data_IF_333523226851
#
_entry.id   IF_333523226851
#
_cell.length_a   1.000
_cell.length_b   1.000
_cell.length_c   1.000
_cell.angle_alpha   90.00
_cell.angle_beta   90.00
_cell.angle_gamma   90.00
#
_symmetry.space_group_name_H-M   'P 1'
#
loop_
_entity.id
_entity.type
_entity.pdbx_description
1 polymer ?
#
# COMPACT_ATOMS: atom_id res chain seq x y z
N UNK A 1 23.08 5.81 15.68
CA UNK A 1 21.91 5.11 15.72
C UNK A 1 22.09 3.80 16.20
N UNK A 2 21.78 3.81 17.85
CA UNK A 2 22.25 2.36 18.42
C UNK A 2 21.52 1.42 17.83
N UNK A 3 22.25 0.10 18.19
CA UNK A 3 21.27 -1.07 17.17
C UNK A 3 20.10 -1.51 17.58
N UNK A 4 19.08 -1.54 16.82
CA UNK A 4 17.65 -1.58 16.74
C UNK A 4 17.56 -3.56 17.34
N UNK A 5 17.35 -3.86 18.63
CA UNK A 5 16.79 -4.94 19.21
C UNK A 5 15.96 -4.75 18.63
N UNK A 6 15.56 -6.43 18.67
CA UNK A 6 14.21 -7.25 18.06
C UNK A 6 13.05 -6.52 18.96
N UNK A 7 13.57 -6.42 20.34
CA UNK A 7 12.52 -5.94 21.13
C UNK A 7 12.10 -4.86 21.15
N UNK A 8 12.71 -3.90 20.53
CA UNK A 8 12.48 -2.25 20.24
C UNK A 8 11.54 -2.20 19.05
N UNK A 9 12.12 -2.71 18.25
CA UNK A 9 10.66 -3.07 17.21
C UNK A 9 9.46 -3.53 17.18
N UNK A 10 9.64 -4.58 18.00
CA UNK A 10 8.44 -4.97 18.17
C UNK A 10 7.20 -4.25 19.33
N UNK A 11 8.42 -3.45 20.39
CA UNK A 11 7.48 -2.14 20.93
C UNK A 11 7.09 -1.45 20.11
N UNK A 12 7.66 -0.91 18.73
CA UNK A 12 7.09 0.33 18.18
C UNK A 12 6.53 -0.22 17.46
N UNK A 13 6.07 -1.60 16.86
CA UNK A 13 5.06 -2.30 15.81
C UNK A 13 3.83 -1.83 17.09
N UNK A 14 3.84 -2.67 18.17
CA UNK A 14 2.59 -2.33 19.33
C UNK A 14 2.09 -1.18 19.04
N UNK A 15 3.00 -0.16 19.22
CA UNK A 15 2.82 1.35 19.85
C UNK A 15 2.02 1.80 18.34
N UNK A 16 2.38 1.41 17.06
CA UNK A 16 1.74 1.98 15.67
C UNK A 16 0.40 1.22 15.55
N UNK A 17 0.45 -0.30 16.47
CA UNK A 17 -1.05 -0.35 16.20
C UNK A 17 -2.00 -0.15 17.10
N UNK A 18 -1.43 0.05 18.15
CA UNK A 18 -2.87 0.76 19.14
C UNK A 18 -2.59 2.45 19.24
N UNK A 19 -2.18 3.07 18.56
CA UNK A 19 -1.87 4.56 17.71
C UNK A 19 -2.66 5.04 16.26
N UNK A 20 -2.68 3.37 15.67
CA UNK A 20 -3.32 3.34 14.17
C UNK A 20 -4.65 2.97 14.26
N UNK A 21 -5.05 2.07 15.09
CA UNK A 21 -6.18 1.67 16.04
C UNK A 21 -7.22 3.09 16.54
N UNK A 22 -6.37 3.41 17.63
CA UNK A 22 -6.88 4.72 18.52
C UNK A 22 -7.39 5.58 17.29
N UNK A 23 -6.38 6.41 16.13
CA UNK A 23 -6.85 7.41 15.18
C UNK A 23 -7.56 6.94 13.88
N UNK A 24 -8.12 5.78 13.85
CA UNK A 24 -9.02 5.20 12.38
C UNK A 24 -9.82 4.82 13.66
N UNK A 25 -10.44 4.02 14.02
CA UNK A 25 -11.58 3.40 14.60
C UNK A 25 -12.07 4.24 16.35
N UNK A 26 -11.22 4.54 16.56
CA UNK A 26 -11.63 5.50 18.10
C UNK A 26 -11.50 6.59 17.64
N UNK A 27 -11.21 7.20 16.74
CA UNK A 27 -11.67 8.38 16.22
C UNK A 27 -12.83 8.31 15.29
N UNK A 28 -13.14 7.91 14.57
CA UNK A 28 -14.46 7.06 14.13
C UNK A 28 -15.50 7.24 15.19
N UNK A 29 -15.31 6.84 16.27
CA UNK A 29 -16.29 6.74 17.54
C UNK A 29 -16.54 7.77 17.78
N UNK A 30 -15.40 8.63 18.28
CA UNK A 30 -15.35 9.78 19.07
C UNK A 30 -15.60 11.08 18.47
N UNK A 31 -15.60 11.01 16.72
CA UNK A 31 -16.27 12.32 16.21
C UNK A 31 -17.73 11.96 15.97
N UNK A 32 -18.29 11.46 16.13
CA UNK A 32 -19.87 10.61 15.27
C UNK A 32 -19.73 9.92 14.33
N UNK A 33 -18.64 9.82 13.77
CA UNK A 33 -18.66 9.13 11.81
C UNK A 33 -19.13 7.68 12.26
N UNK A 34 -18.73 7.36 13.03
CA UNK A 34 -19.81 5.67 13.18
C UNK A 34 -21.20 5.71 13.23
N UNK A 35 -21.46 6.70 14.09
CA UNK A 35 -22.89 7.03 14.24
C UNK A 35 -23.61 7.71 12.63
N UNK A 36 -22.95 8.55 12.16
CA UNK A 36 -23.77 8.75 10.87
C UNK A 36 -23.97 7.47 10.14
N UNK A 37 -22.74 6.30 9.82
CA UNK A 37 -22.73 5.01 9.19
C UNK A 37 -23.91 4.61 9.58
N UNK A 38 -24.27 4.17 11.03
CA UNK A 38 -25.09 3.14 11.71
C UNK A 38 -26.51 4.13 11.84
N UNK A 39 -26.57 5.40 11.23
CA UNK A 39 -27.70 5.99 10.87
C UNK A 39 -28.27 5.70 9.30
N UNK A 40 -27.30 5.67 8.71
CA UNK A 40 -27.44 5.85 7.21
C UNK A 40 -27.68 4.21 6.90
N UNK A 41 -27.35 3.21 7.87
CA UNK A 41 -27.89 1.62 8.03
C UNK A 41 -28.79 1.33 8.33
N UNK A 42 -29.57 1.77 9.35
CA UNK A 42 -30.39 1.57 10.50
C UNK A 42 -31.35 2.73 10.72
N UNK A 43 -31.64 3.72 9.88
CA UNK A 43 -32.44 4.85 9.98
C UNK A 43 -33.86 4.62 9.61
N UNK A 44 -34.50 5.43 10.74
CA UNK A 44 -36.06 5.08 10.68
C UNK A 44 -36.81 5.02 9.27
N UNK A 45 -36.46 5.14 8.41
CA UNK A 45 -37.04 5.19 6.90
C UNK A 45 -36.53 4.04 6.29
N UNK A 46 -37.51 3.06 5.62
CA UNK A 46 -36.68 2.01 4.78
C UNK A 46 -37.87 2.56 3.11
N UNK A 47 -36.92 2.50 1.84
CA UNK A 47 -35.61 1.83 2.27
C UNK A 47 -34.43 2.56 2.45
N UNK A 48 -33.80 2.29 2.98
CA UNK A 48 -32.08 2.51 3.11
C UNK A 48 -31.53 3.76 2.07
N UNK A 49 -31.27 4.77 2.08
CA UNK A 49 -31.13 5.87 1.05
C UNK A 49 -29.25 5.40 1.02
N UNK A 50 -28.91 5.55 -0.29
CA UNK A 50 -27.67 5.80 -0.35
C UNK A 50 -27.08 7.51 0.15
N UNK A 51 -26.54 7.59 0.96
CA UNK A 51 -25.62 9.63 1.05
C UNK A 51 -25.72 10.08 -0.35
N UNK A 52 -26.37 11.53 0.18
CA UNK A 52 -26.19 12.55 -0.97
C UNK A 52 -27.06 12.06 -2.07
N UNK A 53 -28.23 11.08 -2.53
CA UNK A 53 -28.90 10.64 -3.48
C UNK A 53 -30.41 10.51 -3.21
N UNK A 54 -31.13 10.46 -4.08
CA UNK A 54 -32.62 9.50 -3.53
C UNK A 54 -32.38 8.15 -3.60
N UNK A 55 -31.33 7.54 -4.27
CA UNK A 55 -31.33 6.02 -4.68
C UNK A 55 -31.52 5.00 -3.39
N UNK A 56 -31.88 3.92 -3.45
CA UNK A 56 -31.92 3.31 -2.72
C UNK A 56 -30.66 2.17 -2.31
N UNK A 57 -30.19 2.18 -0.90
CA UNK A 57 -28.76 1.43 -0.91
C UNK A 57 -29.26 -0.03 -1.02
N UNK A 58 -28.85 -1.04 -1.77
CA UNK A 58 -28.01 -1.85 -2.31
C UNK A 58 -27.71 -2.55 -1.16
N UNK A 59 -28.63 -3.74 0.01
CA UNK A 59 -28.54 -4.27 1.03
C UNK A 59 -28.40 -5.53 1.01
N UNK A 60 -28.64 -6.32 -0.24
CA UNK A 60 -28.65 -7.84 -0.50
C UNK A 60 -28.07 -8.29 -2.14
N UNK A 61 -26.59 -7.83 -1.74
CA UNK A 61 -25.38 -8.33 -2.66
C UNK A 61 -25.08 -9.87 -3.00
N UNK A 62 -25.12 -10.09 -1.80
CA UNK A 62 -25.11 -11.97 -1.89
C UNK A 62 -25.92 -12.97 -1.36
N UNK A 63 -27.00 -12.35 -1.31
CA UNK A 63 -27.84 -12.90 -0.32
C UNK A 63 -27.64 -13.61 0.79
N UNK A 64 -26.53 -13.42 1.42
CA UNK A 64 -26.51 -13.33 2.87
C UNK A 64 -26.22 -12.72 3.87
N UNK A 65 -27.65 -12.29 4.60
CA UNK A 65 -27.63 -11.11 4.95
C UNK A 65 -26.79 -10.56 5.70
N UNK A 66 -26.45 -11.42 6.82
CA UNK A 66 -25.16 -11.19 7.93
C UNK A 66 -24.48 -12.84 8.01
N UNK A 67 -23.20 -12.78 7.99
CA UNK A 67 -22.03 -11.21 8.47
C UNK A 67 -21.80 -10.86 7.35
N UNK A 68 -22.29 -11.26 5.62
CA UNK A 68 -21.27 -10.62 4.51
C UNK A 68 -22.06 -9.50 3.81
N UNK A 69 -23.34 -9.45 3.60
CA UNK A 69 -24.19 -8.01 3.06
C UNK A 69 -24.34 -7.06 3.58
N UNK A 70 -24.24 -7.35 4.87
CA UNK A 70 -23.84 -6.06 6.16
C UNK A 70 -22.92 -5.39 6.28
N UNK A 71 -21.65 -6.40 5.64
CA UNK A 71 -20.19 -6.15 5.96
C UNK A 71 -19.83 -5.22 4.82
N UNK A 72 -20.63 -5.49 3.43
CA UNK A 72 -20.96 -4.76 2.23
C UNK A 72 -21.59 -3.57 2.51
N UNK A 73 -22.51 -3.70 3.01
CA UNK A 73 -23.12 -2.17 3.12
C UNK A 73 -22.72 -0.78 3.82
N UNK A 74 -21.71 -1.67 5.39
CA UNK A 74 -20.94 -0.82 5.74
C UNK A 74 -19.93 -0.23 5.14
N UNK A 75 -18.90 -0.80 4.14
CA UNK A 75 -18.00 -0.60 3.07
C UNK A 75 -18.60 0.12 1.82
N UNK A 76 -20.10 -0.10 1.63
CA UNK A 76 -20.63 0.91 0.40
C UNK A 76 -20.78 2.26 0.97
N UNK A 77 -21.54 2.24 2.25
CA UNK A 77 -21.81 3.68 2.39
C UNK A 77 -20.53 4.38 2.90
N UNK A 78 -19.31 3.86 3.78
CA UNK A 78 -18.28 4.78 3.90
C UNK A 78 -17.47 5.00 2.72
N UNK A 79 -17.17 4.07 1.71
CA UNK A 79 -16.31 4.75 0.29
C UNK A 79 -17.30 5.39 -0.82
N UNK A 80 -18.41 5.38 -0.67
CA UNK A 80 -19.67 5.74 -1.56
C UNK A 80 -19.23 7.31 -1.40
N UNK A 81 -18.72 8.26 -0.22
CA UNK A 81 -18.60 9.14 -0.17
C UNK A 81 -17.54 9.89 -0.49
N UNK A 82 -16.29 8.95 -0.58
CA UNK A 82 -15.18 8.91 -1.19
C UNK A 82 -15.15 8.81 -2.52
N UNK A 83 -16.12 8.72 -3.45
CA UNK A 83 -16.00 8.45 -5.08
C UNK A 83 -17.08 8.97 -5.49
N UNK A 84 -18.18 9.64 -4.93
CA UNK A 84 -19.22 10.12 -5.56
C UNK A 84 -18.94 11.67 -6.02
N UNK A 85 -17.84 12.22 -5.32
CA UNK A 85 -17.08 13.80 -5.22
C UNK A 85 -18.12 14.68 -4.57
N UNK A 86 -18.96 13.78 -3.83
CA UNK A 86 -19.59 15.46 -2.65
C UNK A 86 -18.77 15.91 -1.58
N UNK A 87 -17.92 15.19 -1.73
CA UNK A 87 -16.86 15.59 -0.57
C UNK A 87 -15.46 15.90 -1.26
N UNK A 88 -15.25 17.03 -2.23
CA UNK A 88 -13.79 17.24 -2.69
C UNK A 88 -12.70 16.51 -2.09
N UNK A 89 -12.13 16.96 -1.27
CA UNK A 89 -10.92 17.05 -0.68
C UNK A 89 -10.97 14.88 -0.31
N UNK A 90 -12.30 14.55 -0.30
CA UNK A 90 -12.75 13.30 0.22
C UNK A 90 -12.20 12.28 -0.58
N UNK A 91 -12.34 12.57 -1.68
CA UNK A 91 -12.13 12.17 -2.94
C UNK A 91 -10.83 12.06 -3.51
N UNK A 92 -10.23 13.36 -3.45
CA UNK A 92 -8.87 13.56 -3.57
C UNK A 92 -7.47 13.01 -2.90
N UNK A 93 -8.30 12.66 -1.93
CA UNK A 93 -7.62 12.03 -0.71
C UNK A 93 -7.45 10.51 -1.03
N UNK A 94 -8.97 9.83 -1.31
CA UNK A 94 -9.13 8.91 -1.77
C UNK A 94 -8.42 8.24 -3.09
N UNK A 95 -8.22 9.21 -4.24
CA UNK A 95 -7.46 8.99 -5.13
C UNK A 95 -6.07 9.22 -4.96
N UNK A 96 -5.73 10.12 -4.10
CA UNK A 96 -3.89 9.78 -3.49
C UNK A 96 -3.90 8.25 -2.70
N UNK A 97 -4.83 8.09 -2.05
CA UNK A 97 -4.57 6.51 -1.29
C UNK A 97 -4.04 5.96 -2.11
N UNK A 98 -5.09 5.50 -3.44
CA UNK A 98 -5.58 4.27 -4.34
C UNK A 98 -3.81 4.62 -4.99
N UNK A 99 -3.01 5.32 -6.00
CA UNK A 99 -2.41 5.58 -6.35
C UNK A 99 -1.07 5.25 -5.58
N UNK A 100 -0.86 5.70 -4.39
CA UNK A 100 0.34 5.70 -3.55
C UNK A 100 0.29 3.99 -2.69
N UNK A 101 -0.92 3.80 -2.65
CA UNK A 101 -1.31 1.99 -1.99
C UNK A 101 -0.54 1.17 -3.53
N UNK A 102 -0.69 1.30 -4.63
CA UNK A 102 -0.20 0.91 -6.11
C UNK A 102 0.98 0.19 -5.69
N UNK A 103 2.17 1.36 -5.38
CA UNK A 103 3.59 1.41 -5.28
C UNK A 103 3.67 0.05 -4.06
N UNK A 104 2.62 0.16 -2.92
CA UNK A 104 3.24 -0.47 -1.53
C UNK A 104 2.53 -1.92 -2.32
N UNK A 105 1.70 -2.40 -3.12
CA UNK A 105 1.30 -3.30 -3.10
C UNK A 105 2.23 -4.06 -4.40
N UNK A 106 2.46 -3.48 -5.05
CA UNK A 106 3.88 -4.09 -6.01
C UNK A 106 4.81 -4.32 -5.12
N UNK A 107 5.31 -3.67 -4.30
CA UNK A 107 6.61 -4.14 -3.40
C UNK A 107 6.09 -5.90 -2.80
N UNK A 108 5.07 -5.79 -2.19
CA UNK A 108 4.34 -6.38 -1.40
C UNK A 108 3.92 -8.07 -2.49
N UNK A 109 3.37 -7.98 -3.43
CA UNK A 109 3.61 -8.64 -4.61
C UNK A 109 4.54 -9.13 -4.60
N UNK A 110 5.39 -8.56 -5.61
CA UNK A 110 7.10 -8.75 -5.82
C UNK A 110 7.63 -9.59 -4.91
N UNK A 111 7.82 -9.53 -3.36
CA UNK A 111 8.43 -9.94 -2.37
C UNK A 111 7.72 -11.50 -2.33
N UNK A 112 6.13 -11.24 -2.42
CA UNK A 112 5.31 -12.50 -2.38
C UNK A 112 6.08 -13.73 -3.53
N UNK A 113 6.82 -13.33 -4.54
CA UNK A 113 6.98 -13.91 -5.51
C UNK A 113 8.73 -14.49 -5.20
N UNK A 114 9.20 -13.85 -4.36
CA UNK A 114 10.62 -14.67 -4.02
C UNK A 114 10.85 -15.93 -3.39
N UNK A 115 11.70 -16.58 -3.70
CA UNK A 115 12.38 -17.42 -3.40
C UNK A 115 12.32 -18.19 -2.32
N UNK A 116 12.79 -17.36 -0.98
CA UNK A 116 12.45 -17.40 0.30
C UNK A 116 10.96 -18.02 0.70
N UNK A 117 9.80 -16.94 0.18
CA UNK A 117 8.46 -17.09 0.27
C UNK A 117 7.66 -18.16 -0.84
N UNK A 118 8.65 -18.67 -1.66
CA UNK A 118 8.01 -19.75 -2.61
C UNK A 118 8.87 -21.18 -2.22
N UNK A 119 7.72 -21.72 -1.20
CA UNK A 119 8.29 -23.03 -0.63
C UNK A 119 7.25 -23.56 0.48
N UNK A 120 6.72 -22.73 0.88
CA UNK A 120 5.49 -22.70 1.93
C UNK A 120 4.32 -22.30 0.82
N UNK A 121 3.51 -23.22 0.38
CA UNK A 121 2.27 -23.57 -0.31
C UNK A 121 0.94 -22.69 -0.15
N UNK A 122 1.42 -21.31 0.39
CA UNK A 122 0.54 -20.68 1.50
C UNK A 122 0.54 -19.03 1.38
N UNK A 123 1.38 -18.54 0.43
CA UNK A 123 1.98 -16.89 0.47
C UNK A 123 1.06 -15.74 -0.36
N UNK A 124 0.51 -16.61 -1.79
CA UNK A 124 -0.31 -15.45 -2.89
C UNK A 124 -1.52 -15.63 -1.72
N UNK A 125 -1.70 -16.45 -0.78
CA UNK A 125 -3.26 -16.57 0.23
C UNK A 125 -3.16 -15.77 1.07
N UNK A 126 -1.86 -16.11 2.20
CA UNK A 126 -1.31 -15.24 3.31
C UNK A 126 -1.63 -13.98 2.69
N UNK A 127 -1.09 -13.26 1.50
CA UNK A 127 -0.63 -11.83 1.52
C UNK A 127 -2.38 -11.46 1.46
N UNK A 128 -2.96 -12.55 0.24
CA UNK A 128 -4.17 -12.06 -0.25
C UNK A 128 -5.37 -11.73 1.58
N UNK A 129 -5.21 -13.07 2.36
CA UNK A 129 -6.31 -13.00 3.24
C UNK A 129 -5.94 -11.47 4.27
N UNK A 130 -4.47 -11.33 4.51
CA UNK A 130 -4.00 -9.93 4.93
C UNK A 130 -4.63 -9.31 4.28
N UNK A 131 -4.59 -8.68 3.38
CA UNK A 131 -5.07 -7.45 2.23
C UNK A 131 -7.09 -7.61 2.31
N UNK A 132 -7.21 -8.75 2.87
CA UNK A 132 -8.90 -8.79 2.95
C UNK A 132 -9.33 -8.28 4.29
N UNK A 133 -8.10 -8.67 5.53
CA UNK A 133 -8.13 -8.19 6.43
C UNK A 133 -8.52 -6.27 6.72
N UNK A 134 -7.12 -6.29 6.14
CA UNK A 134 -6.88 -4.88 5.77
C UNK A 134 -8.35 -3.76 5.12
N UNK A 135 -8.82 -4.33 3.99
CA UNK A 135 -10.33 -3.84 3.80
C UNK A 135 -11.30 -3.71 4.88
N UNK A 136 -11.27 -5.28 5.54
CA UNK A 136 -12.37 -4.99 6.64
C UNK A 136 -11.90 -4.18 7.94
N UNK A 137 -11.14 -3.87 8.02
CA UNK A 137 -10.42 -2.80 9.24
C UNK A 137 -9.98 -1.44 8.72
N UNK A 138 -8.78 -1.71 8.68
CA UNK A 138 -7.63 -0.25 8.15
C UNK A 138 -6.17 -0.79 7.80
N UNK A 139 -5.50 -0.02 7.34
CA UNK A 139 -4.29 -0.64 7.80
C UNK A 139 -3.40 -0.34 8.71
N UNK A 140 -3.65 0.85 9.34
CA UNK A 140 -2.99 0.99 10.17
C UNK A 140 -3.74 0.49 11.58
N UNK A 141 -4.54 -0.51 11.55
CA UNK A 141 -4.77 -1.43 12.66
C UNK A 141 -4.25 -2.80 12.24
N UNK A 142 -4.08 -3.35 10.93
CA UNK A 142 -3.43 -4.73 10.57
C UNK A 142 -2.46 -4.44 10.54
N UNK A 143 -1.72 -3.52 9.65
CA UNK A 143 -0.17 -3.13 9.02
C UNK A 143 0.76 -3.70 9.67
N UNK A 144 0.81 -3.17 11.36
CA UNK A 144 1.39 -3.41 12.62
C UNK A 144 2.09 -5.14 12.76
N UNK A 145 0.37 -5.93 12.57
CA UNK A 145 0.75 -7.25 13.10
C UNK A 145 1.37 -7.50 11.94
N UNK A 146 0.92 -7.51 10.93
CA UNK A 146 1.27 -8.09 9.50
C UNK A 146 2.81 -7.68 9.26
N UNK A 147 3.38 -6.35 10.08
CA UNK A 147 4.69 -6.31 9.71
C UNK A 147 5.39 -6.89 11.01
N UNK A 148 5.05 -7.21 12.37
CA UNK A 148 5.53 -8.22 13.13
C UNK A 148 5.53 -9.60 12.45
N UNK A 149 4.39 -9.92 12.30
CA UNK A 149 4.69 -11.75 11.64
C UNK A 149 5.72 -11.69 10.70
N UNK A 150 5.89 -10.27 9.79
CA UNK A 150 6.87 -10.27 8.42
C UNK A 150 8.09 -10.42 9.10
N UNK A 151 8.37 -9.67 9.25
CA UNK A 151 9.74 -9.21 9.83
C UNK A 151 10.20 -10.39 11.09
N UNK A 152 9.22 -11.13 11.55
CA UNK A 152 9.49 -12.28 12.83
C UNK A 152 10.10 -13.60 12.04
N UNK A 153 9.60 -13.70 10.65
CA UNK A 153 9.62 -14.92 9.51
C UNK A 153 10.30 -14.63 8.49
N UNK A 154 10.36 -13.31 7.89
CA UNK A 154 11.08 -12.95 6.84
C UNK A 154 12.27 -13.63 6.99
N UNK A 155 13.02 -14.23 5.97
CA UNK A 155 14.65 -14.60 5.90
C UNK A 155 15.62 -13.25 5.17
N UNK A 156 14.51 -12.17 4.75
CA UNK A 156 15.17 -11.20 4.15
C UNK A 156 15.47 -10.17 4.95
N UNK A 157 15.42 -10.05 6.42
CA UNK A 157 15.15 -9.45 7.49
C UNK A 157 16.32 -10.05 8.54
N UNK A 158 17.08 -9.47 8.91
CA UNK A 158 18.52 -9.29 10.19
C UNK A 158 17.94 -8.69 11.48
N UNK A 159 18.12 -8.41 12.60
CA UNK A 159 18.13 -8.03 13.63
C UNK A 159 19.56 -8.32 14.24
N UNK A 160 19.92 -6.90 14.91
CA UNK A 160 21.74 -6.65 15.15
C UNK A 160 22.48 -7.97 16.44
N UNK A 161 21.39 -8.71 17.05
CA UNK A 161 21.84 -9.68 17.96
C UNK A 161 21.87 -11.17 17.14
N UNK A 162 21.55 -11.08 15.72
CA UNK A 162 21.78 -12.42 14.79
C UNK A 162 22.75 -12.08 13.89
N UNK A 163 23.59 -13.24 13.72
CA UNK A 163 24.74 -13.83 12.76
C UNK A 163 24.24 -12.92 11.41
N UNK A 164 24.11 -12.37 10.45
CA UNK A 164 23.73 -12.07 9.11
C UNK A 164 24.27 -13.14 8.04
N UNK A 165 23.04 -13.55 7.68
CA UNK A 165 22.99 -13.81 6.53
C UNK A 165 24.17 -13.96 5.51
N UNK A 166 25.18 -14.66 4.71
CA UNK A 166 25.52 -14.52 3.44
C UNK A 166 25.24 -13.51 1.89
N UNK A 167 26.09 -12.41 1.87
CA UNK A 167 25.37 -11.79 1.19
C UNK A 167 24.55 -12.88 -0.40
N UNK A 168 25.62 -13.69 -0.47
CA UNK A 168 24.74 -14.89 -1.30
C UNK A 168 23.88 -15.76 -0.92
N UNK A 169 23.51 -16.10 -0.17
CA UNK A 169 22.73 -16.66 0.80
C UNK A 169 21.10 -15.60 0.87
N UNK A 170 21.51 -14.24 0.38
CA UNK A 170 19.96 -13.45 0.49
C UNK A 170 20.31 -13.26 -0.52
N UNK A 171 20.73 -12.93 -1.49
CA UNK A 171 20.96 -12.81 -3.33
C UNK A 171 19.77 -14.45 -3.57
N UNK A 172 19.91 -15.28 -3.44
CA UNK A 172 19.46 -16.44 -3.60
C UNK A 172 18.14 -16.65 -2.80
N UNK A 173 17.91 -16.38 -2.01
CA UNK A 173 16.78 -15.79 -1.35
C UNK A 173 16.13 -14.90 -1.50
N UNK A 174 16.20 -13.88 -2.19
CA UNK A 174 15.35 -12.92 -2.27
C UNK A 174 15.44 -12.50 -3.90
N UNK A 175 16.00 -14.08 -4.82
CA UNK A 175 15.35 -14.09 -6.21
C UNK A 175 14.08 -14.54 -6.32
N UNK A 176 13.38 -14.11 -8.00
CA UNK A 176 12.03 -14.66 -8.06
C UNK A 176 12.14 -14.96 -9.48
N UNK A 177 11.17 -15.92 -9.88
CA UNK A 177 11.03 -16.18 -11.45
C UNK A 177 10.59 -14.95 -12.26
N UNK A 178 11.38 -14.51 -13.42
CA UNK A 178 10.68 -13.19 -14.02
C UNK A 178 9.95 -12.97 -14.62
N UNK A 179 9.30 -14.53 -14.53
CA UNK A 179 7.51 -14.26 -15.57
C UNK A 179 6.77 -14.26 -14.14
N UNK A 180 6.68 -14.45 -13.42
CA UNK A 180 6.12 -13.89 -12.05
C UNK A 180 6.17 -12.87 -11.79
N UNK A 181 6.56 -11.92 -11.46
CA UNK A 181 6.85 -10.74 -11.16
C UNK A 181 6.36 -9.85 -12.52
N UNK A 182 6.66 -10.64 -14.05
CA UNK A 182 6.17 -9.52 -14.69
C UNK A 182 3.97 -10.23 -14.57
N UNK A 183 3.74 -10.75 -14.15
CA UNK A 183 2.43 -10.78 -13.81
C UNK A 183 1.62 -10.06 -12.74
N UNK A 184 2.90 -9.32 -11.71
CA UNK A 184 2.01 -8.35 -10.96
C UNK A 184 1.62 -7.51 -11.56
N UNK A 185 2.11 -6.78 -12.39
CA UNK A 185 1.75 -5.51 -12.94
C UNK A 185 -0.19 -5.46 -14.02
N UNK A 186 -0.23 -6.90 -14.42
CA UNK A 186 -1.36 -6.72 -15.52
C UNK A 186 -2.32 -7.59 -14.35
N UNK A 187 -1.80 -8.36 -13.24
CA UNK A 187 -2.92 -8.47 -12.07
C UNK A 187 -3.36 -7.77 -11.44
N UNK A 188 -2.82 -6.43 -10.82
CA UNK A 188 -2.99 -5.12 -10.04
C UNK A 188 -3.54 -4.32 -11.06
N UNK A 189 -3.49 -4.20 -12.48
CA UNK A 189 -4.15 -3.55 -12.88
C UNK A 189 -5.59 -4.14 -13.33
N UNK A 190 -6.12 -5.57 -13.28
CA UNK A 190 -7.02 -6.29 -13.42
C UNK A 190 -8.25 -6.12 -12.32
N UNK A 191 -7.11 -6.63 -11.31
CA UNK A 191 -7.71 -6.78 -9.83
C UNK A 191 -7.91 -5.81 -8.74
N UNK A 192 -7.42 -4.69 -9.25
CA UNK A 192 -7.41 -3.05 -8.66
C UNK A 192 -7.66 -2.12 -8.90
N UNK A 193 -6.83 -1.51 -10.45
CA UNK A 193 -6.96 -0.26 -10.89
C UNK A 193 -8.26 -0.50 -11.80
N UNK A 194 -8.82 -1.33 -12.07
CA UNK A 194 -9.84 -1.42 -13.21
C UNK A 194 -11.23 -1.46 -12.58
N UNK A 195 -10.84 -1.96 -11.28
CA UNK A 195 -12.62 -1.66 -10.23
C UNK A 195 -12.36 -0.31 -9.58
N UNK A 196 -11.13 -0.11 -9.31
CA UNK A 196 -11.01 1.80 -8.73
C UNK A 196 -11.49 2.23 -9.62
N UNK A 197 -11.38 2.57 -10.70
CA UNK A 197 -11.88 3.51 -11.89
C UNK A 197 -13.05 3.40 -12.56
N UNK A 198 -13.57 1.82 -12.39
CA UNK A 198 -15.29 1.94 -12.08
C UNK A 198 -16.26 2.41 -11.42
N UNK A 199 -15.24 2.20 -9.64
CA UNK A 199 -16.29 2.99 -8.62
C UNK A 199 -16.43 4.60 -8.74
N UNK A 200 -15.14 4.91 -9.22
CA UNK A 200 -15.20 6.50 -9.36
C UNK A 200 -15.79 6.92 -10.86
N UNK A 201 -16.39 6.28 -11.34
CA UNK A 201 -17.25 7.21 -12.53
C UNK A 201 -18.66 7.17 -12.72
N UNK A 202 -18.84 9.02 -12.85
CA UNK A 202 -19.69 9.27 -12.22
C UNK A 202 -21.45 9.04 -12.42
N UNK A 203 -22.14 9.22 -11.23
CA UNK A 203 -23.27 8.58 -10.94
C UNK A 203 -24.19 9.68 -10.54
N UNK A 204 -25.17 9.90 -11.08
CA UNK A 204 -25.61 9.18 -12.39
C UNK A 204 -25.79 9.88 -14.15
N UNK A 205 -24.67 10.30 -14.13
CA UNK A 205 -24.43 10.91 -15.33
C UNK A 205 -23.87 10.20 -16.04
N UNK A 206 -22.81 9.33 -15.70
CA UNK A 206 -22.21 7.99 -16.82
C UNK A 206 -22.55 6.81 -16.42
N UNK A 207 -22.71 6.53 -15.31
CA UNK A 207 -23.14 5.22 -15.09
C UNK A 207 -24.45 5.14 -14.07
N UNK A 208 -24.95 4.08 -13.39
CA UNK A 208 -26.12 4.36 -12.69
C UNK A 208 -26.22 4.07 -11.35
N UNK A 209 -26.23 4.19 -10.15
CA UNK A 209 -25.98 4.25 -8.69
C UNK A 209 -25.37 3.12 -8.59
N UNK A 210 -26.68 2.01 -8.84
CA UNK A 210 -26.61 0.39 -8.71
C UNK A 210 -25.46 0.22 -9.64
N UNK A 211 -24.74 0.90 -10.48
CA UNK A 211 -23.59 0.21 -11.17
C UNK A 211 -22.66 0.40 -10.17
N UNK A 212 -22.82 1.71 -9.54
CA UNK A 212 -21.31 2.09 -8.93
C UNK A 212 -21.40 1.75 -7.74
N UNK A 213 -22.41 1.40 -6.86
CA UNK A 213 -22.47 0.35 -5.46
C UNK A 213 -22.18 -1.11 -5.83
N UNK A 214 -22.12 -1.83 -7.07
CA UNK A 214 -21.33 -2.92 -7.15
C UNK A 214 -19.77 -2.85 -7.99
N UNK A 215 -19.75 -2.00 -8.01
CA UNK A 215 -18.05 -1.52 -8.87
C UNK A 215 -17.51 -1.67 -7.67
N UNK A 216 -17.99 -0.48 -6.15
CA UNK A 216 -17.63 -0.49 -4.72
C UNK A 216 -17.14 -1.61 -4.20
N UNK A 217 -18.46 -3.12 -4.50
CA UNK A 217 -18.18 -3.86 -3.75
C UNK A 217 -17.14 -5.04 -4.56
N UNK A 218 -17.17 -4.57 -5.89
CA UNK A 218 -15.64 -5.26 -6.60
C UNK A 218 -14.27 -4.78 -6.33
N UNK A 219 -14.29 -3.43 -6.14
CA UNK A 219 -12.75 -3.01 -5.22
C UNK A 219 -12.65 -3.24 -4.14
N UNK A 220 -13.70 -3.50 -3.49
CA UNK A 220 -13.22 -4.29 -1.96
C UNK A 220 -13.13 -5.93 -1.87
N UNK A 221 -13.35 -6.47 -2.93
CA UNK A 221 -12.87 -7.40 -3.49
C UNK A 221 -11.43 -7.89 -3.94
N UNK A 222 -10.80 -6.49 -4.24
CA UNK A 222 -9.90 -6.64 -4.40
C UNK A 222 -8.21 -7.35 -4.89
N UNK A 223 -7.96 -7.48 -3.37
CA UNK A 223 -7.55 -8.77 -3.17
C UNK A 223 -7.18 -9.77 -3.55
N UNK A 224 -8.53 -10.56 -3.67
CA UNK A 224 -9.21 -11.72 -3.87
C UNK A 224 -9.03 -11.60 -5.57
N UNK A 225 -9.27 -10.54 -6.13
CA UNK A 225 -9.42 -10.24 -7.86
C UNK A 225 -8.09 -10.33 -8.58
N UNK A 226 -7.11 -9.15 -7.70
CA UNK A 226 -6.02 -9.78 -8.57
C UNK A 226 -5.12 -11.19 -7.95
N UNK A 227 -5.33 -11.81 -6.90
CA UNK A 227 -5.06 -13.55 -7.25
C UNK A 227 -5.66 -14.12 -7.70
N UNK A 228 -6.71 -13.89 -8.00
CA UNK A 228 -7.24 -14.65 -9.06
C UNK A 228 -6.85 -14.42 -10.47
N UNK A 229 -6.41 -12.99 -10.86
CA UNK A 229 -5.85 -12.55 -12.14
C UNK A 229 -4.61 -13.03 -12.26
N UNK A 230 -3.71 -13.51 -11.06
CA UNK A 230 -2.57 -14.11 -11.21
C UNK A 230 -2.22 -15.52 -11.56
N UNK A 231 -3.69 -15.92 -10.50
CA UNK A 231 -3.60 -17.70 -11.01
C UNK A 231 -3.47 -17.78 -12.24
N UNK A 232 -4.90 -17.17 -12.86
CA UNK A 232 -5.47 -17.10 -14.43
C UNK A 232 -4.01 -16.63 -15.32
N UNK A 233 -3.47 -16.03 -15.11
CA UNK A 233 -2.08 -15.43 -16.07
C UNK A 233 -1.48 -16.52 -16.24
N UNK A 234 -1.05 -17.17 -14.75
CA UNK A 234 0.22 -17.91 -14.89
C UNK A 234 -0.38 -18.92 -15.36
N UNK A 235 -2.07 -20.05 -15.41
CA UNK A 235 -2.61 -20.87 -16.03
C UNK A 235 -2.51 -20.69 -17.41
N UNK A 236 -2.62 -19.52 -17.95
CA UNK A 236 -2.56 -19.39 -19.63
C UNK A 236 -1.21 -19.62 -19.91
N UNK A 237 -0.14 -18.90 -19.30
CA UNK A 237 0.61 -18.86 -19.60
C UNK A 237 1.79 -20.31 -19.92
N UNK A 238 1.18 -21.26 -19.04
CA UNK A 238 1.46 -22.27 -18.57
C UNK A 238 0.78 -23.59 -19.67
N UNK A 239 -0.21 -23.21 -19.94
CA UNK A 239 -0.77 -24.04 -21.31
C UNK A 239 -0.54 -22.97 -22.88
N UNK A 240 0.44 -22.15 -22.81
CA UNK A 240 0.80 -21.41 -23.74
C UNK A 240 2.49 -22.11 -24.29
N UNK A 241 2.91 -23.55 -23.53
CA UNK A 241 4.20 -23.83 -23.55
C UNK A 241 5.17 -23.31 -23.23
N UNK A 242 4.48 -22.59 -22.36
CA UNK A 242 5.67 -21.41 -21.26
C UNK A 242 6.51 -22.90 -20.49
N UNK A 243 7.85 -22.54 -20.72
CA UNK A 243 8.67 -22.87 -19.75
C UNK A 243 8.87 -22.42 -18.30
N UNK A 244 8.00 -23.70 -17.00
CA UNK A 244 7.88 -23.84 -15.72
C UNK A 244 8.57 -22.88 -15.00
N UNK A 245 8.62 -22.10 -13.96
CA UNK A 245 9.36 -21.36 -13.28
C UNK A 245 10.63 -21.80 -12.86
N UNK A 246 11.20 -21.29 -14.11
CA UNK A 246 13.12 -21.36 -14.13
C UNK A 246 13.74 -20.05 -13.43
N UNK A 247 13.79 -20.60 -12.68
CA UNK A 247 14.74 -19.38 -11.46
C UNK A 247 16.56 -19.25 -12.02
N UNK A 248 16.61 -19.88 -13.32
CA UNK A 248 17.67 -20.07 -14.08
C UNK A 248 17.62 -19.03 -14.97
N UNK A 249 17.01 -17.85 -15.05
CA UNK A 249 16.96 -16.62 -15.85
C UNK A 249 18.56 -15.76 -15.53
N UNK A 250 19.08 -15.43 -16.51
CA UNK A 250 19.83 -14.58 -16.42
C UNK A 250 19.68 -13.26 -14.98
N UNK A 251 20.90 -12.85 -15.00
CA UNK A 251 20.54 -11.64 -13.92
C UNK A 251 20.13 -10.38 -14.85
N UNK A 252 20.64 -10.64 -15.76
CA UNK A 252 20.21 -8.93 -16.83
C UNK A 252 18.72 -8.91 -17.07
N UNK A 253 18.05 -10.22 -17.49
CA UNK A 253 16.51 -10.38 -17.59
C UNK A 253 15.67 -9.80 -15.96
N UNK A 254 16.63 -10.89 -15.00
CA UNK A 254 15.69 -10.17 -13.73
C UNK A 254 15.50 -8.77 -13.48
N UNK A 255 16.75 -8.47 -13.63
CA UNK A 255 16.90 -6.85 -13.41
C UNK A 255 16.11 -5.81 -14.00
N UNK A 256 15.68 -6.41 -15.93
CA UNK A 256 15.05 -5.39 -16.16
C UNK A 256 13.47 -5.51 -16.03
N UNK A 257 12.92 -6.90 -15.41
CA UNK A 257 11.43 -7.34 -15.15
C UNK A 257 11.38 -6.62 -13.93
N UNK A 258 11.95 -6.05 -13.16
CA UNK A 258 11.79 -5.67 -11.79
C UNK A 258 11.89 -4.15 -11.81
N UNK A 259 12.63 -3.63 -12.96
CA UNK A 259 12.66 -2.15 -13.21
C UNK A 259 11.44 -1.82 -14.16
N UNK A 260 10.95 -2.41 -15.14
CA UNK A 260 9.79 -2.58 -15.47
C UNK A 260 8.85 -2.05 -14.76
N UNK A 261 8.38 -3.36 -13.63
CA UNK A 261 7.25 -2.96 -12.85
C UNK A 261 7.44 -1.95 -11.53
N UNK A 262 8.46 -1.66 -11.36
CA UNK A 262 8.79 -0.70 -10.20
C UNK A 262 8.61 0.56 -10.95
N UNK A 263 8.83 0.94 -11.84
CA UNK A 263 9.16 1.53 -12.72
C UNK A 263 7.55 2.20 -12.70
N UNK A 264 6.91 1.79 -13.86
CA UNK A 264 5.20 1.86 -13.92
C UNK A 264 4.35 2.21 -12.41
N UNK A 265 4.45 1.55 -11.38
CA UNK A 265 3.72 2.04 -9.87
C UNK A 265 4.76 2.80 -9.45
N UNK A 266 5.67 3.24 -9.48
CA UNK A 266 6.13 4.27 -9.32
C UNK A 266 6.13 5.90 -10.00
N UNK A 267 5.55 5.65 -11.37
CA UNK A 267 5.40 6.95 -12.13
C UNK A 267 3.64 6.97 -11.60
N UNK A 268 2.95 5.72 -11.55
CA UNK A 268 2.01 6.32 -11.61
C UNK A 268 1.51 6.89 -10.24
N UNK A 269 1.72 6.45 -9.12
CA UNK A 269 2.14 7.10 -7.63
C UNK A 269 3.14 8.83 -7.28
N UNK A 270 3.83 8.77 -8.05
CA UNK A 270 4.43 10.12 -8.51
C UNK A 270 3.55 10.77 -8.93
N UNK A 271 3.51 10.65 -10.47
CA UNK A 271 2.00 11.66 -11.03
C UNK A 271 0.83 12.00 -10.09
N UNK A 272 0.27 10.97 -9.34
CA UNK A 272 -0.86 11.12 -8.75
C UNK A 272 -0.57 12.03 -7.36
N UNK A 273 1.06 11.80 -7.07
CA UNK A 273 1.33 12.90 -5.50
C UNK A 273 1.38 14.07 -5.97
N UNK A 274 2.31 14.09 -6.80
CA UNK A 274 2.28 15.70 -7.92
C UNK A 274 1.12 16.67 -8.28
N UNK A 275 0.16 15.60 -8.74
CA UNK A 275 -1.20 16.05 -9.23
C UNK A 275 -1.85 17.05 -7.31
N UNK A 276 -1.81 15.82 -6.89
CA UNK A 276 -2.12 16.55 -5.41
C UNK A 276 -1.10 17.98 -4.86
N UNK A 277 -0.14 17.72 -5.07
CA UNK A 277 0.73 18.35 -4.64
C UNK A 277 0.31 19.86 -4.88
N UNK A 278 0.12 19.78 -6.67
CA UNK A 278 0.26 20.70 -7.56
C UNK A 278 -1.36 21.60 -6.86
N UNK A 279 -2.50 20.86 -7.31
CA UNK A 279 -3.86 21.32 -6.64
C UNK A 279 -3.77 22.08 -5.27
N UNK A 280 -3.07 21.63 -4.63
CA UNK A 280 -3.11 22.02 -2.88
C UNK A 280 -2.39 23.26 -2.60
N UNK A 281 -1.19 23.59 -3.39
CA UNK A 281 -0.77 24.88 -3.15
C UNK A 281 -1.01 25.84 -4.49
N UNK A 282 -2.10 25.29 -4.94
CA UNK A 282 -2.30 26.73 -6.38
C UNK A 282 -3.26 27.21 -5.46
N UNK A 283 -4.05 26.61 -4.06
CA UNK A 283 -5.01 27.57 -3.76
C UNK A 283 -4.59 27.85 -2.48
N UNK A 284 -3.26 28.01 -2.16
CA UNK A 284 -2.33 29.04 -1.37
C UNK A 284 -1.73 30.31 -2.37
N UNK A 285 -1.15 30.00 -3.27
CA UNK A 285 -0.29 30.46 -4.37
C UNK A 285 -1.03 31.21 -5.22
N UNK A 286 -1.99 30.73 -5.73
CA UNK A 286 -2.75 31.14 -6.73
C UNK A 286 -4.46 31.31 -6.41
N UNK A 287 -4.51 31.84 -5.60
CA UNK A 287 -6.53 31.35 -5.02
C UNK A 287 -7.41 32.10 -5.47
N UNK A 288 -7.26 32.95 -6.84
CA UNK A 288 -7.79 33.47 -7.35
C UNK A 288 -8.13 32.63 -8.50
N UNK A 289 -7.43 31.41 -8.88
CA UNK A 289 -8.43 30.61 -9.72
C UNK A 289 -8.99 29.38 -9.60
N UNK A 290 -9.11 29.33 -8.40
CA UNK A 290 -9.87 28.77 -7.61
C UNK A 290 -10.80 29.42 -7.29
N UNK A 291 -12.74 28.55 -7.42
CA UNK A 291 -13.83 29.03 -6.51
C UNK A 291 -13.23 29.41 -4.92
N UNK A 292 -13.92 30.19 -4.28
CA UNK A 292 -14.10 29.84 -2.91
C UNK A 292 -14.49 28.98 -1.90
N UNK A 293 -15.36 28.87 -2.49
CA UNK A 293 -15.68 27.44 -1.78
C UNK A 293 -15.09 26.12 -1.50
N UNK A 294 -13.81 26.04 -2.60
CA UNK A 294 -13.27 25.02 -2.74
C UNK A 294 -12.28 25.28 -2.36
N UNK A 295 -11.68 26.51 -1.95
CA UNK A 295 -10.21 26.69 -1.10
C UNK A 295 -10.15 26.09 -0.35
N UNK A 296 -11.20 25.70 1.04
CA UNK A 296 -11.01 25.14 2.21
C UNK A 296 -10.24 23.46 2.08
N UNK A 297 -11.72 23.43 0.80
CA UNK A 297 -11.42 21.76 0.69
C UNK A 297 -10.04 21.33 0.49
N UNK A 298 -9.36 22.30 -0.93
CA UNK A 298 -7.98 21.49 -1.62
C UNK A 298 -6.77 22.31 -0.53
N UNK A 299 -7.25 22.86 0.33
CA UNK A 299 -6.20 23.49 1.42
C UNK A 299 -4.58 22.26 1.79
N UNK A 300 -3.55 22.93 1.82
CA UNK A 300 -2.62 22.25 2.21
C UNK A 300 -2.57 21.19 3.05
N UNK A 301 -2.94 21.77 4.42
CA UNK A 301 -3.44 21.46 5.77
C UNK A 301 -4.34 20.72 5.87
N UNK A 302 -5.59 20.93 4.73
CA UNK A 302 -6.96 19.44 5.21
C UNK A 302 -6.45 18.47 4.26
N UNK A 303 -5.24 18.64 3.37
CA UNK A 303 -5.51 17.17 2.81
C UNK A 303 -3.99 16.39 3.30
N UNK A 304 -2.92 17.04 3.47
CA UNK A 304 -1.80 16.88 4.16
C UNK A 304 -1.71 16.21 5.44
N UNK A 305 -2.12 16.66 6.42
CA UNK A 305 -2.09 17.12 7.50
C UNK A 305 -3.33 16.49 8.02
N UNK A 306 -2.99 14.91 8.69
CA UNK A 306 -4.38 14.48 9.72
C UNK A 306 -4.72 15.54 10.79
N UNK A 307 -6.13 15.63 10.90
CA UNK A 307 -6.37 16.35 12.02
C UNK A 307 -6.37 15.96 13.18
N UNK A 308 -5.73 16.56 14.01
CA UNK A 308 -5.00 16.62 15.48
C UNK A 308 -6.48 16.67 16.55
N UNK A 309 -7.04 17.24 16.56
CA UNK A 309 -8.20 17.70 17.30
C UNK A 309 -9.35 16.76 16.95
N UNK A 310 -10.10 16.45 17.94
CA UNK A 310 -11.41 15.32 17.94
C UNK A 310 -12.69 16.42 17.52
N UNK A 311 -12.92 16.41 16.35
CA UNK A 311 -14.34 17.76 15.85
C UNK A 311 -14.90 16.76 15.75
N UNK A 312 -16.43 17.08 15.72
CA UNK A 312 -17.35 15.88 15.60
C UNK A 312 -17.56 16.29 13.66
N UNK A 313 -18.21 15.25 13.35
CA UNK A 313 -18.39 15.11 11.85
C UNK A 313 -19.94 15.17 11.69
N UNK A 314 -20.30 15.97 10.53
CA UNK A 314 -21.51 16.36 10.10
C UNK A 314 -22.23 15.35 9.12
N UNK A 315 -21.44 15.01 8.56
CA UNK A 315 -21.77 13.86 7.27
C UNK A 315 -20.14 12.51 7.90
N UNK A 316 -20.94 11.22 6.82
CA UNK A 316 -19.88 10.25 7.14
C UNK A 316 -18.60 10.77 5.72
N UNK A 317 -18.64 11.34 4.89
CA UNK A 317 -18.06 12.25 3.95
C UNK A 317 -17.04 12.45 4.94
N UNK A 318 -17.17 13.47 5.73
CA UNK A 318 -16.18 14.62 6.88
C UNK A 318 -15.53 13.39 7.58
N UNK A 319 -15.97 12.70 8.19
CA UNK A 319 -15.15 11.16 8.86
C UNK A 319 -14.51 10.60 7.77
N UNK A 320 -14.79 9.71 6.56
CA UNK A 320 -13.61 9.49 6.09
C UNK A 320 -12.50 10.05 5.35
N UNK A 321 -12.57 11.30 5.65
CA UNK A 321 -11.16 12.31 5.19
C UNK A 321 -10.13 11.70 6.31
N UNK A 322 -10.52 12.22 7.55
CA UNK A 322 -10.05 11.97 8.73
C UNK A 322 -9.55 10.74 9.29
N UNK A 323 -10.74 9.70 8.62
CA UNK A 323 -9.92 8.02 8.83
C UNK A 323 -9.01 7.98 7.71
N UNK A 324 -9.18 8.44 6.63
CA UNK A 324 -8.46 8.17 5.69
C UNK A 324 -6.19 8.35 5.50
N UNK A 325 -6.72 10.01 5.65
CA UNK A 325 -5.45 10.48 6.40
C UNK A 325 -4.55 9.72 7.36
N UNK A 326 -5.34 9.47 8.75
CA UNK A 326 -4.57 8.96 9.73
C UNK A 326 -3.95 7.28 9.01
N UNK A 327 -5.18 6.46 8.81
CA UNK A 327 -4.97 5.44 8.19
C UNK A 327 -3.89 5.43 7.42
N UNK A 328 -3.35 6.02 6.19
CA UNK A 328 -2.11 6.02 5.60
C UNK A 328 -1.18 6.71 6.14
N UNK A 329 -1.01 7.68 7.28
CA UNK A 329 0.02 7.62 8.32
C UNK A 329 0.47 6.73 8.84
N UNK A 330 0.20 5.79 9.69
CA UNK A 330 0.49 5.06 9.91
C UNK A 330 0.86 3.75 8.97
N UNK A 331 -0.29 3.07 8.04
CA UNK A 331 0.03 2.26 7.33
C UNK A 331 1.32 2.43 6.02
N UNK A 332 1.36 3.52 5.99
CA UNK A 332 2.53 4.10 5.19
C UNK A 332 4.16 3.92 6.06
N UNK A 333 4.18 4.52 7.51
CA UNK A 333 5.64 4.77 8.24
C UNK A 333 5.42 2.76 8.26
N UNK A 334 4.06 1.79 8.74
CA UNK A 334 4.81 0.62 9.02
C UNK A 334 5.52 -0.19 7.35
N UNK A 335 4.99 0.42 6.18
CA UNK A 335 5.23 -0.11 4.87
C UNK A 335 6.95 0.50 4.88
N UNK A 336 7.18 1.38 4.83
CA UNK A 336 8.71 2.40 5.00
C UNK A 336 10.00 1.43 6.04
N UNK A 337 9.29 1.29 7.23
CA UNK A 337 9.54 0.83 8.20
C UNK A 337 10.08 -1.03 7.68
N UNK A 338 9.44 -1.63 6.64
CA UNK A 338 9.55 -3.01 6.49
C UNK A 338 10.56 -2.82 5.22
N UNK A 339 10.14 -1.99 4.64
CA UNK A 339 11.23 -1.34 3.53
C UNK A 339 12.42 -1.56 3.44
N UNK A 340 12.49 -0.41 4.62
CA UNK A 340 13.90 0.03 4.89
C UNK A 340 14.87 -1.31 6.24
N UNK A 341 13.98 -1.78 6.21
CA UNK A 341 14.20 -3.10 7.28
C UNK A 341 15.07 -4.29 6.21
N UNK A 342 14.50 -4.34 5.14
CA UNK A 342 15.05 -5.47 4.59
C UNK A 342 16.22 -4.76 3.37
N UNK A 343 15.46 -3.55 3.13
CA UNK A 343 17.33 -3.17 2.88
C UNK A 343 18.44 -2.95 3.38
N UNK A 344 18.26 -2.80 4.77
CA UNK A 344 19.51 -2.23 5.64
C UNK A 344 20.30 -3.44 5.77
N UNK A 345 19.46 -5.03 5.96
CA UNK A 345 19.87 -6.61 5.87
C UNK A 345 20.88 -6.70 4.95
N UNK A 346 20.68 -5.80 3.48
CA UNK A 346 21.39 -5.88 2.21
C UNK A 346 22.46 -5.48 2.76
N UNK A 347 22.31 -4.21 3.12
CA UNK A 347 23.50 -2.86 3.39
C UNK A 347 24.55 -3.71 4.75
N UNK A 348 24.12 -4.46 5.34
CA UNK A 348 24.96 -4.99 6.72
C UNK A 348 25.69 -6.00 6.05
N UNK A 349 24.81 -7.15 5.59
CA UNK A 349 25.48 -7.84 4.56
C UNK A 349 26.80 -8.04 3.39
N UNK A 350 26.49 -6.63 2.69
CA UNK A 350 27.48 -6.19 2.27
C UNK A 350 28.75 -5.46 3.16
N UNK A 351 28.72 -4.71 3.60
CA UNK A 351 29.29 -4.12 4.88
C UNK A 351 29.09 -2.60 4.27
N UNK A 352 28.04 -2.14 3.61
CA UNK A 352 28.34 -1.23 3.51
C UNK A 352 27.37 0.08 4.23
N UNK A 353 26.65 -0.47 5.51
CA UNK A 353 26.04 0.36 6.12
C UNK A 353 26.74 1.75 7.00
N UNK A 354 27.78 1.18 7.40
CA UNK A 354 28.57 2.02 8.42
C UNK A 354 29.20 3.26 7.37
N UNK A 355 29.40 2.66 6.19
CA UNK A 355 30.43 3.88 5.65
C UNK A 355 29.72 4.85 4.64
N UNK A 356 28.24 3.99 4.14
CA UNK A 356 27.63 4.91 2.99
C UNK A 356 25.85 5.74 3.40
N UNK A 357 25.83 4.82 4.60
CA UNK A 357 24.22 5.26 4.95
C UNK A 357 24.10 5.46 6.38
N UNK A 358 24.50 6.18 7.23
CA UNK A 358 24.62 6.99 8.64
C UNK A 358 23.29 7.37 8.50
N UNK A 359 22.86 6.59 10.03
CA UNK A 359 21.08 7.00 9.93
C UNK A 359 20.58 8.39 9.94
N UNK A 360 21.47 9.18 10.56
CA UNK A 360 20.66 10.88 9.89
C UNK A 360 20.32 11.16 8.47
N UNK A 361 21.30 10.64 7.86
CA UNK A 361 21.34 10.67 6.47
C UNK A 361 19.88 9.91 5.31
N UNK A 362 19.81 8.96 5.90
CA UNK A 362 18.94 7.97 5.88
C UNK A 362 17.53 8.44 6.01
N UNK A 363 17.56 9.13 7.26
CA UNK A 363 16.24 9.58 7.48
C UNK A 363 15.80 10.92 6.96
N UNK A 364 16.90 11.61 6.68
CA UNK A 364 16.56 12.71 5.56
C UNK A 364 16.28 12.16 4.22
N UNK A 365 16.79 11.20 3.75
CA UNK A 365 16.55 10.45 2.43
C UNK A 365 14.98 10.18 2.21
N UNK A 366 14.83 9.50 2.96
CA UNK A 366 13.13 8.75 3.60
C UNK A 366 12.41 10.08 3.66
N UNK A 367 12.50 11.01 4.77
CA UNK A 367 11.47 12.34 4.69
C UNK A 367 11.33 13.00 3.41
N UNK A 368 12.49 13.48 2.95
CA UNK A 368 12.81 14.15 1.42
C UNK A 368 11.91 13.33 0.91
N UNK A 369 12.47 12.18 0.26
CA UNK A 369 11.58 11.26 -0.61
C UNK A 369 10.33 11.67 -0.57
N UNK A 370 9.42 11.43 0.57
CA UNK A 370 8.43 11.54 0.80
C UNK A 370 7.60 12.49 0.75
N UNK A 371 8.34 14.14 0.68
CA UNK A 371 7.68 14.92 0.43
C UNK A 371 7.63 15.19 -0.70
N UNK A 372 8.71 14.56 -2.04
CA UNK A 372 9.16 14.76 -3.10
C UNK A 372 8.14 13.92 -3.99
N UNK A 373 8.44 12.54 -3.48
CA UNK A 373 7.58 11.34 -4.33
C UNK A 373 6.44 10.66 -4.15
N UNK A 374 5.70 10.92 -2.21
CA UNK A 374 4.73 10.05 -2.01
C UNK A 374 5.52 8.87 -0.97
N UNK A 375 4.77 8.97 0.26
CA UNK A 375 5.08 7.81 0.83
C UNK A 375 5.15 6.10 0.45
N UNK A 376 4.06 5.85 -0.45
CA UNK A 376 4.38 5.09 -1.18
C UNK A 376 5.01 4.33 -1.99
N UNK A 377 5.82 6.10 -2.72
CA UNK A 377 6.82 5.65 -3.47
C UNK A 377 7.54 5.73 -3.05
N UNK A 378 8.17 6.09 -2.36
CA UNK A 378 9.17 5.82 -1.37
C UNK A 378 9.44 4.22 -0.79
N UNK A 379 8.71 3.59 -0.38
CA UNK A 379 8.67 2.12 0.39
C UNK A 379 8.82 1.66 -1.00
N UNK A 380 8.21 1.75 -2.14
CA UNK A 380 9.15 1.23 -3.26
C UNK A 380 10.22 1.37 -3.57
N UNK A 381 10.84 2.32 -3.65
CA UNK A 381 11.94 3.05 -4.13
C UNK A 381 13.26 2.70 -3.54
N UNK A 382 12.96 2.09 -2.36
CA UNK A 382 13.74 1.49 -1.31
C UNK A 382 13.65 0.02 -1.41
N UNK A 383 12.92 -0.62 -1.97
CA UNK A 383 12.47 -1.81 -2.77
C UNK A 383 13.41 -2.51 -3.79
N UNK A 384 13.32 -1.19 -4.69
CA UNK A 384 14.09 -1.16 -5.79
C UNK A 384 15.34 -0.83 -5.22
N UNK A 385 15.96 -0.10 -4.93
CA UNK A 385 17.40 0.09 -4.09
C UNK A 385 17.88 -1.31 -3.62
N UNK A 386 16.98 -1.99 -2.66
CA UNK A 386 17.53 -2.64 -2.86
C UNK A 386 17.77 -4.05 -3.20
N UNK A 387 16.73 -4.42 -4.07
CA UNK A 387 17.42 -5.68 -5.81
C UNK A 387 18.57 -5.03 -6.34
N UNK A 388 18.48 -3.90 -6.84
CA UNK A 388 19.61 -3.42 -7.61
C UNK A 388 20.90 -3.89 -6.70
N UNK A 389 20.94 -3.78 -5.83
CA UNK A 389 22.40 -4.12 -4.82
C UNK A 389 22.53 -5.43 -4.81
N UNK A 390 21.19 -6.34 -4.71
CA UNK A 390 21.33 -7.72 -5.26
C UNK A 390 21.84 -8.39 -6.09
N UNK A 391 21.63 -7.49 -7.34
CA UNK A 391 22.21 -7.78 -8.50
C UNK A 391 23.44 -7.31 -9.15
N UNK A 392 23.88 -6.46 -8.21
CA UNK A 392 25.56 -6.46 -8.62
C UNK A 392 25.97 -7.48 -8.00
N UNK A 393 27.33 -7.07 -8.71
CA UNK A 393 28.39 -8.06 -9.27
C UNK A 393 28.86 -7.98 -6.97
N UNK A 394 29.28 -8.59 -6.49
CA UNK A 394 29.97 -9.00 -5.21
C UNK A 394 31.51 -8.85 -5.90
N UNK A 395 32.27 -7.51 -5.91
CA UNK A 395 33.49 -7.16 -5.62
C UNK A 395 34.57 -7.78 -4.86
N UNK A 396 35.07 -9.12 -5.06
CA UNK A 396 35.92 -9.83 -4.73
C UNK A 396 37.17 -8.69 -4.19
N UNK A 397 37.19 -7.94 -3.22
CA UNK A 397 37.85 -7.24 -2.70
C UNK A 397 39.42 -7.73 -1.47
N UNK A 398 39.34 -9.06 -1.65
CA UNK A 398 40.23 -9.99 -1.44
C UNK A 398 41.33 -11.06 -1.95
N UNK A 399 41.17 -10.52 -3.32
CA UNK A 399 41.90 -11.58 -4.51
C UNK A 399 42.80 -10.58 -4.94
N UNK A 400 42.60 -9.36 -4.87
CA UNK A 400 43.93 -8.21 -5.67
C UNK A 400 44.87 -8.01 -5.13
N UNK A 401 44.75 -8.59 -3.40
CA UNK A 401 46.03 -7.81 -2.63
C UNK A 401 46.80 -9.01 -2.41
N UNK A 402 46.65 -10.29 -2.50
CA UNK A 402 47.85 -11.22 -2.42
C UNK A 402 49.13 -11.31 -3.70
N UNK A 403 48.93 -11.19 -4.62
CA UNK A 403 49.92 -11.23 -5.63
C UNK A 403 50.52 -10.16 -6.12
N UNK A 404 50.87 -8.98 -4.91
CA UNK A 404 51.93 -7.85 -5.40
C UNK A 404 53.24 -7.73 -4.26
N UNK A 405 53.37 -9.27 -4.08
CA UNK A 405 54.81 -9.32 -2.90
C UNK A 405 55.47 -10.77 -3.78
N UNK A 406 56.36 -10.71 -4.61
CA UNK A 406 57.12 -11.23 -5.34
C UNK A 406 57.19 -10.84 -7.15
N UNK A 407 58.20 -10.11 -7.24
CA UNK A 407 58.59 -9.53 -7.73
C UNK A 407 60.15 -9.01 -7.49
#
# INVERSE_FOLDING_TARGET
MAPTTRNQLKATLYLLSALGTYHTWGRTVLDGSLSHLLTALHGPNLPYILPGTESPLRTRITGIVWPIDYLLDMLLVFFWEAVDGSHPATSAIGIYFLAQYLSVLTGIYVDSARRSQSGRTTIPIGTTLWLLLFQLSAIACTGPFWAFWYLANSPLVTYDNAIPPSFEELRIQSSAPPRRIMLVLPSLILGYLLPAVAMALPSPGVVSNDFQQLALVAWNLFPALVYVSMQVFHYVLLLAGGDGEKYATTASTRRTTLRIVYAVSLWISFAVHMGLLSISLTTVLFPTLWAPETLDDFHPARLLIPPVAVTPTRTVGDGVLSFFLWDQLFGYIVGILVAWSQLRTVLVARGWYHQRWAGTKVLVGIVGGVLIAGPGSVCLGLNWVRDELLMLPTTDTTVAKGNRKEE
#
